data_IF_835753169924
#
_entry.id   IF_835753169924
#
_cell.length_a   1.000
_cell.length_b   1.000
_cell.length_c   1.000
_cell.angle_alpha   90.00
_cell.angle_beta   90.00
_cell.angle_gamma   90.00
#
_symmetry.space_group_name_H-M   'P 1'
#
loop_
_entity.id
_entity.type
_entity.pdbx_description
1 polymer ?
#
# COMPACT_ATOMS: atom_id res chain seq x y z
N UNK A 1 -28.47 2.51 1.70
CA UNK A 1 -27.34 1.50 0.73
C UNK A 1 -25.71 1.84 1.15
N UNK A 2 -24.99 1.45 1.56
CA UNK A 2 -23.58 1.37 2.55
C UNK A 2 -22.51 1.39 1.62
N UNK A 3 -21.63 3.24 1.33
CA UNK A 3 -21.17 2.78 0.25
C UNK A 3 -19.22 3.06 0.68
N UNK A 4 -18.07 2.68 0.50
CA UNK A 4 -17.39 3.49 0.99
C UNK A 4 -17.16 5.16 0.36
N UNK A 5 -16.81 5.64 2.31
CA UNK A 5 -16.53 7.08 1.66
C UNK A 5 -15.12 7.37 1.53
N UNK A 6 -14.04 6.77 1.90
CA UNK A 6 -12.80 7.06 1.11
C UNK A 6 -12.09 5.52 1.28
N UNK A 7 -11.48 5.42 -0.20
CA UNK A 7 -10.35 4.23 -0.89
C UNK A 7 -8.92 4.84 -0.65
N UNK A 8 -7.87 4.34 0.00
CA UNK A 8 -6.66 4.89 -0.14
C UNK A 8 -5.97 4.03 -0.79
N UNK A 9 -5.59 4.68 -2.49
CA UNK A 9 -4.53 3.40 -3.07
C UNK A 9 -3.11 4.07 -2.91
N UNK A 10 -1.95 3.28 -3.09
CA UNK A 10 -0.87 2.92 -3.31
C UNK A 10 -0.21 2.22 -4.25
N UNK A 11 1.34 2.49 -4.48
CA UNK A 11 2.08 1.08 -4.70
C UNK A 11 2.11 0.45 -3.33
N UNK A 12 2.85 -1.04 -3.58
CA UNK A 12 3.08 -1.68 -2.31
C UNK A 12 3.82 -0.68 -1.72
N UNK A 13 3.68 -1.03 -0.29
CA UNK A 13 4.88 -0.19 0.48
C UNK A 13 5.40 1.27 0.84
N UNK A 14 4.25 1.67 0.02
CA UNK A 14 4.27 3.48 -0.08
C UNK A 14 3.47 3.94 1.39
N UNK A 15 2.69 2.91 2.35
CA UNK A 15 2.34 3.77 3.43
C UNK A 15 0.62 3.05 3.77
N UNK A 16 0.59 2.34 3.27
CA UNK A 16 -1.05 2.00 3.40
C UNK A 16 -1.60 1.70 4.75
N UNK A 17 -1.03 0.92 4.98
CA UNK A 17 -1.08 0.56 6.72
C UNK A 17 -0.78 1.61 7.39
N UNK A 18 -0.17 2.36 7.87
CA UNK A 18 -0.37 3.60 8.32
C UNK A 18 -1.37 4.46 7.91
N UNK A 19 -1.68 4.60 6.78
CA UNK A 19 -3.19 5.44 6.53
C UNK A 19 -4.18 4.57 6.86
N UNK A 20 -4.48 3.71 7.01
CA UNK A 20 -5.26 2.97 7.84
C UNK A 20 -6.00 3.20 9.09
N UNK A 21 -4.09 2.83 9.55
CA UNK A 21 -4.50 3.89 11.39
C UNK A 21 -4.73 5.11 11.29
N UNK A 22 -4.12 5.96 10.30
CA UNK A 22 -4.07 7.50 10.76
C UNK A 22 -5.88 7.75 10.87
N UNK A 23 -6.67 7.01 9.37
CA UNK A 23 -8.21 7.42 8.98
C UNK A 23 -8.56 7.13 10.37
N UNK A 24 -8.47 5.90 10.90
CA UNK A 24 -9.52 5.09 12.31
C UNK A 24 -8.55 6.29 13.64
N UNK A 25 -7.89 6.60 13.53
CA UNK A 25 -7.45 7.94 14.47
C UNK A 25 -8.52 9.13 14.78
N UNK A 26 -8.87 9.23 13.52
CA UNK A 26 -9.36 10.54 13.35
C UNK A 26 -10.98 10.26 13.45
N UNK A 27 -11.44 8.91 13.65
CA UNK A 27 -12.85 8.89 13.03
C UNK A 27 -13.43 8.13 12.68
N UNK A 28 -12.47 7.48 10.98
CA UNK A 28 -13.21 7.22 9.91
C UNK A 28 -12.64 5.35 10.01
N UNK A 29 -13.58 5.11 10.58
CA UNK A 29 -13.20 3.46 10.27
C UNK A 29 -12.78 2.97 9.13
N UNK A 30 -11.43 2.29 8.98
CA UNK A 30 -10.43 2.29 7.88
C UNK A 30 -10.36 0.83 7.57
N UNK A 31 -10.47 0.11 7.17
CA UNK A 31 -9.84 -1.64 7.53
C UNK A 31 -8.36 -1.11 6.02
N UNK A 32 -7.59 -2.35 6.08
CA UNK A 32 -6.34 -2.39 5.89
C UNK A 32 -6.79 -3.69 4.86
N UNK A 33 -6.64 -3.78 3.33
CA UNK A 33 -6.67 -4.75 2.59
C UNK A 33 -8.00 -5.43 2.99
N UNK A 34 -8.99 -4.91 3.67
CA UNK A 34 -10.11 -5.80 4.20
C UNK A 34 -11.16 -5.68 3.03
N UNK A 35 -11.49 -4.78 1.99
CA UNK A 35 -11.92 -4.81 0.79
C UNK A 35 -11.20 -5.47 -0.04
N UNK A 36 -10.40 -4.52 -0.82
CA UNK A 36 -9.27 -4.93 -1.58
C UNK A 36 -8.05 -5.52 -1.16
N UNK A 37 -8.44 -6.86 -1.14
CA UNK A 37 -7.25 -8.06 -1.10
C UNK A 37 -6.78 -9.25 -1.70
N UNK A 38 -6.10 -10.01 -1.24
CA UNK A 38 -5.57 -11.07 -2.62
C UNK A 38 -6.50 -11.98 -3.20
N UNK A 39 -7.59 -11.79 -2.88
CA UNK A 39 -8.71 -13.00 -3.28
C UNK A 39 -8.82 -11.95 -4.99
N UNK A 40 -8.47 -11.26 -5.15
CA UNK A 40 -8.84 -10.53 -6.63
C UNK A 40 -10.48 -10.26 -6.80
N UNK A 41 -10.81 -10.02 -8.07
CA UNK A 41 -12.08 -9.37 -8.82
C UNK A 41 -13.00 -9.44 -8.05
N UNK A 42 -13.03 -10.94 -8.33
CA UNK A 42 -14.38 -11.55 -8.08
C UNK A 42 -14.92 -11.54 -6.75
N UNK A 43 -13.80 -11.63 -6.02
CA UNK A 43 -14.03 -11.47 -3.84
C UNK A 43 -14.47 -10.28 -3.67
N UNK A 44 -13.46 -9.00 -4.55
CA UNK A 44 -13.74 -7.79 -4.06
C UNK A 44 -14.86 -7.05 -4.51
N UNK A 45 -15.31 -7.46 -5.70
CA UNK A 45 -16.85 -7.54 -6.64
C UNK A 45 -17.65 -7.55 -5.75
N UNK A 46 -17.81 -8.85 -4.52
CA UNK A 46 -19.03 -9.80 -3.74
C UNK A 46 -18.58 -8.95 -2.35
N UNK A 47 -17.53 -8.17 -1.73
CA UNK A 47 -17.73 -7.35 -0.94
C UNK A 47 -18.19 -6.02 -0.94
N UNK A 48 -17.54 -5.65 -2.16
CA UNK A 48 -18.34 -4.73 -2.23
C UNK A 48 -20.00 -4.46 -2.37
N UNK A 49 -20.16 -5.70 -2.83
CA UNK A 49 -21.43 -5.74 -3.19
C UNK A 49 -22.44 -5.72 -1.66
N UNK A 50 -21.84 -6.79 -1.07
CA UNK A 50 -22.45 -7.21 0.31
C UNK A 50 -22.73 -6.05 1.11
N UNK A 51 -21.34 -4.83 0.91
CA UNK A 51 -21.49 -3.59 1.60
C UNK A 51 -22.36 -2.34 1.36
N UNK A 52 -22.48 -2.91 0.24
CA UNK A 52 -23.56 -1.56 -0.81
C UNK A 52 -25.11 -2.25 -0.17
N UNK A 53 -25.41 -3.47 -0.41
CA UNK A 53 -26.70 -4.45 0.28
C UNK A 53 -26.89 -3.98 1.46
N UNK A 54 -25.40 -3.84 2.81
CA UNK A 54 -25.90 -3.91 4.03
C UNK A 54 -25.60 -5.48 4.57
N UNK A 55 -25.39 -6.06 3.59
CA UNK A 55 -25.23 -7.67 3.90
C UNK A 55 -23.99 -8.31 4.39
N UNK A 56 -22.92 -7.49 4.54
CA UNK A 56 -21.77 -7.90 5.00
C UNK A 56 -22.28 -8.52 6.32
N UNK A 57 -21.25 -9.72 6.35
CA UNK A 57 -20.99 -10.31 7.91
C UNK A 57 -19.59 -10.57 8.43
N UNK A 58 -19.21 -10.72 9.20
CA UNK A 58 -17.74 -10.91 9.66
C UNK A 58 -17.14 -12.23 8.97
N UNK A 59 -17.87 -12.89 8.39
CA UNK A 59 -17.69 -14.30 7.92
C UNK A 59 -16.59 -13.53 5.96
N UNK A 60 -17.28 -13.20 5.99
CA UNK A 60 -17.04 -12.79 4.33
C UNK A 60 -15.40 -11.73 4.21
N UNK A 61 -15.33 -11.02 5.12
CA UNK A 61 -14.19 -10.44 5.98
C UNK A 61 -12.89 -10.46 6.52
N UNK A 62 -13.40 -12.11 7.46
CA UNK A 62 -12.60 -12.94 7.68
C UNK A 62 -11.03 -12.98 6.98
N UNK A 63 -9.92 -12.65 7.90
CA UNK A 63 -8.85 -12.63 6.76
C UNK A 63 -8.58 -14.77 6.50
N UNK A 64 -9.01 -14.75 5.38
CA UNK A 64 -8.45 -16.08 4.95
C UNK A 64 -6.94 -15.95 5.53
N UNK A 65 -6.54 -17.63 5.59
CA UNK A 65 -5.27 -17.43 7.05
C UNK A 65 -4.30 -17.10 6.32
N UNK A 66 -3.98 -17.11 4.82
CA UNK A 66 -3.02 -15.72 3.84
C UNK A 66 -3.14 -14.31 4.78
N UNK A 67 -4.27 -14.44 4.88
CA UNK A 67 -3.66 -12.35 5.57
C UNK A 67 -3.27 -12.77 7.19
N UNK A 68 -3.68 -13.58 7.45
CA UNK A 68 -3.14 -13.54 8.96
C UNK A 68 -1.90 -13.75 8.66
N UNK A 69 -1.12 -14.96 7.83
CA UNK A 69 0.01 -15.10 7.62
C UNK A 69 0.91 -14.21 7.24
N UNK A 70 0.55 -12.75 6.42
CA UNK A 70 1.03 -11.80 6.32
C UNK A 70 1.32 -10.58 7.15
N UNK A 71 0.04 -10.40 8.31
CA UNK A 71 0.68 -10.11 9.50
C UNK A 71 1.65 -10.60 10.57
N UNK A 72 1.63 -11.78 10.40
CA UNK A 72 2.71 -13.00 11.04
C UNK A 72 4.36 -12.89 10.09
N UNK A 73 4.10 -12.77 8.98
CA UNK A 73 5.52 -12.87 8.40
C UNK A 73 6.15 -11.64 7.86
N UNK A 74 6.08 -10.95 7.86
CA UNK A 74 6.54 -9.46 8.43
C UNK A 74 7.35 -9.79 9.86
N UNK A 75 7.16 -10.58 10.62
CA UNK A 75 7.40 -10.91 11.97
C UNK A 75 8.07 -11.92 12.12
N UNK A 76 8.39 -13.24 11.93
CA UNK A 76 8.61 -14.67 12.25
C UNK A 76 9.98 -15.19 11.70
N UNK A 77 10.95 -14.24 10.92
CA UNK A 77 12.12 -15.37 11.07
C UNK A 77 13.41 -14.52 10.84
N UNK A 78 13.52 -13.42 11.58
CA UNK A 78 14.32 -12.39 11.39
C UNK A 78 14.30 -11.92 12.33
N UNK A 79 13.82 -11.53 13.28
CA UNK A 79 14.04 -10.88 14.77
C UNK A 79 13.52 -11.80 16.56
N UNK A 80 14.62 -11.82 16.45
CA UNK A 80 14.64 -12.67 18.17
C UNK A 80 14.62 -12.06 19.34
N UNK A 81 13.42 -11.07 19.50
CA UNK A 81 12.68 -10.85 20.47
C UNK A 81 11.07 -10.82 20.40
N UNK A 82 10.29 -11.78 21.74
CA UNK A 82 9.42 -11.84 21.92
C UNK A 82 8.72 -10.41 22.35
N UNK A 83 9.13 -9.24 22.54
CA UNK A 83 8.49 -8.13 22.91
C UNK A 83 7.82 -7.36 21.91
N UNK A 84 8.01 -7.82 20.87
CA UNK A 84 7.07 -6.61 19.76
C UNK A 84 6.10 -6.83 19.14
N UNK A 85 5.35 -8.28 19.90
CA UNK A 85 4.21 -8.33 19.32
C UNK A 85 2.88 -8.19 19.93
N UNK A 86 3.31 -6.97 21.14
CA UNK A 86 2.08 -6.87 22.23
C UNK A 86 1.45 -5.24 21.09
N UNK A 87 1.69 -4.74 20.17
CA UNK A 87 1.10 -4.14 19.23
C UNK A 87 0.60 -3.92 18.43
N UNK A 88 1.21 -5.16 17.72
CA UNK A 88 0.05 -5.69 16.17
C UNK A 88 -0.94 -6.07 16.21
N UNK A 89 -1.36 -6.35 17.46
CA UNK A 89 -2.42 -7.62 17.60
C UNK A 89 -3.35 -6.40 18.38
N UNK A 90 -2.95 -4.87 18.16
CA UNK A 90 -4.06 -3.89 18.05
C UNK A 90 -5.04 -3.23 17.06
N UNK A 91 -4.54 -3.56 15.81
CA UNK A 91 -5.45 -3.28 14.70
C UNK A 91 -6.37 -3.81 14.61
N UNK A 92 -6.20 -5.38 14.38
CA UNK A 92 -7.58 -6.59 13.60
C UNK A 92 -8.56 -6.15 14.66
N UNK A 93 -7.84 -5.80 16.25
CA UNK A 93 -9.67 -5.54 16.97
C UNK A 93 -10.19 -4.20 16.97
N UNK A 94 -9.70 -3.68 16.20
CA UNK A 94 -10.20 -1.79 16.45
C UNK A 94 -11.33 -1.47 15.49
N UNK A 95 -11.92 -2.63 14.25
CA UNK A 95 -12.32 -2.41 13.02
C UNK A 95 -13.66 -3.65 12.95
N UNK A 96 -14.89 -3.02 13.66
CA UNK A 96 -15.80 -3.99 13.44
C UNK A 96 -16.11 -3.60 11.57
N UNK A 97 -15.79 -5.19 10.50
CA UNK A 97 -15.97 -4.78 8.93
C UNK A 97 -17.47 -4.12 8.81
N UNK A 98 -18.47 -4.48 9.94
CA UNK A 98 -19.74 -3.42 9.06
C UNK A 98 -19.94 -2.31 9.46
N UNK A 99 -18.71 -1.45 10.25
CA UNK A 99 -18.72 -0.53 10.68
C UNK A 99 -17.59 0.67 9.40
N UNK A 100 -16.67 -0.21 8.62
CA UNK A 100 -16.38 0.12 7.39
C UNK A 100 -16.75 1.39 6.64
N UNK A 101 -15.80 2.48 6.64
CA UNK A 101 -16.26 3.52 5.82
C UNK A 101 -15.21 3.94 4.78
N UNK A 102 -14.21 3.56 4.60
CA UNK A 102 -13.08 3.75 4.27
C UNK A 102 -12.09 2.07 4.14
N UNK A 103 -11.40 1.85 3.07
CA UNK A 103 -10.35 0.71 2.83
C UNK A 103 -9.02 1.79 2.75
N UNK A 104 -7.89 0.87 2.99
CA UNK A 104 -6.06 1.33 2.50
C UNK A 104 -5.81 0.26 2.04
N UNK A 105 -5.68 0.22 0.72
CA UNK A 105 -4.93 -1.08 -0.02
C UNK A 105 -4.30 -0.68 -1.33
N UNK A 106 -2.96 -1.28 -1.07
CA UNK A 106 -2.42 -0.95 -2.89
C UNK A 106 -3.17 -1.95 -3.68
N UNK A 107 -3.68 -2.86 -3.64
CA UNK A 107 -4.61 -3.56 -4.28
C UNK A 107 -5.78 -2.71 -4.74
N UNK A 108 -6.39 -1.90 -4.39
CA UNK A 108 -7.70 -0.63 -5.22
C UNK A 108 -7.31 -0.30 -6.36
N UNK A 109 -6.08 -0.35 -7.09
CA UNK A 109 -5.36 0.41 -7.99
C UNK A 109 -6.37 -0.05 -9.28
N UNK A 110 -6.00 -1.32 -9.16
CA UNK A 110 -7.01 -2.03 -10.92
C UNK A 110 -8.49 -2.16 -10.52
N UNK A 111 -9.33 -1.31 -9.81
CA UNK A 111 -10.98 -1.48 -9.31
C UNK A 111 -10.81 0.55 -9.51
N UNK A 112 -9.97 1.18 -9.37
CA UNK A 112 -10.69 2.67 -9.15
C UNK A 112 -11.59 3.10 -10.44
N UNK A 113 -12.08 2.54 -11.18
CA UNK A 113 -12.76 3.31 -12.16
C UNK A 113 -14.28 2.14 -12.64
N UNK A 114 -14.30 1.43 -11.45
CA UNK A 114 -14.87 0.62 -10.79
C UNK A 114 -16.20 1.64 -10.75
N UNK A 115 -17.79 1.16 -10.95
CA UNK A 115 -18.80 2.06 -10.87
C UNK A 115 -19.68 2.11 -9.91
N UNK A 116 -18.74 1.34 -8.67
CA UNK A 116 -19.05 0.66 -7.34
C UNK A 116 -18.29 1.73 -6.56
N UNK A 117 -17.54 2.87 -7.01
CA UNK A 117 -16.43 3.50 -6.21
C UNK A 117 -16.99 5.12 -6.71
N UNK A 118 -18.15 5.38 -7.48
CA UNK A 118 -18.09 6.38 -8.61
C UNK A 118 -18.37 7.31 -7.29
N UNK A 119 -18.58 7.65 -6.44
CA UNK A 119 -19.24 8.28 -4.82
C UNK A 119 -17.77 8.56 -4.09
N UNK A 120 -17.22 7.62 -3.92
CA UNK A 120 -15.98 7.37 -3.30
C UNK A 120 -15.23 8.43 -3.69
N UNK A 121 -14.05 9.10 -2.12
CA UNK A 121 -13.12 9.95 -2.97
C UNK A 121 -11.70 8.88 -2.85
N UNK A 122 -11.06 9.27 -3.74
CA UNK A 122 -10.12 8.70 -3.92
C UNK A 122 -8.60 9.12 -3.48
N UNK A 123 -7.84 8.76 -2.52
CA UNK A 123 -6.96 9.11 -1.72
C UNK A 123 -5.15 8.61 -2.43
N UNK A 124 -4.84 8.96 -3.19
CA UNK A 124 -3.53 8.54 -3.73
C UNK A 124 -2.40 8.83 -2.76
N UNK A 125 -1.65 7.79 -2.44
CA UNK A 125 -0.71 8.17 -1.34
C UNK A 125 0.56 7.71 -2.17
N UNK A 126 1.49 9.00 -1.84
CA UNK A 126 3.00 8.49 -2.57
C UNK A 126 4.37 8.52 -1.89
N UNK A 127 5.06 7.77 -1.58
CA UNK A 127 6.13 7.91 -1.06
C UNK A 127 7.46 8.07 -1.95
N UNK A 128 8.74 8.61 -1.13
CA UNK A 128 10.12 8.53 -1.47
C UNK A 128 10.03 7.51 -2.54
N UNK A 129 10.72 7.08 -3.61
CA UNK A 129 10.72 5.77 -4.56
C UNK A 129 11.84 4.81 -4.11
N UNK A 130 12.92 5.43 -3.91
CA UNK A 130 14.07 5.15 -3.48
C UNK A 130 14.29 4.41 -1.83
N UNK A 131 12.75 4.75 -0.97
CA UNK A 131 12.13 4.07 0.49
C UNK A 131 11.45 3.05 -0.04
N UNK A 132 10.84 3.27 -1.09
CA UNK A 132 9.37 1.78 -1.75
C UNK A 132 10.25 0.87 -2.21
N UNK A 133 11.46 1.12 -2.99
CA UNK A 133 12.17 0.09 -3.81
C UNK A 133 13.07 -0.90 -3.04
N UNK A 134 13.49 0.18 -1.78
CA UNK A 134 14.53 -0.24 -0.60
C UNK A 134 13.67 -1.59 -0.22
N UNK A 135 12.63 -0.52 0.47
CA UNK A 135 11.06 -1.79 1.09
C UNK A 135 10.98 -3.01 0.23
N UNK A 136 10.49 -3.01 -0.75
CA UNK A 136 10.14 -3.94 -1.57
C UNK A 136 11.10 -5.02 -2.10
N UNK A 137 12.56 -4.79 -2.62
CA UNK A 137 13.58 -5.63 -2.75
C UNK A 137 14.38 -6.31 -1.50
N UNK A 138 14.62 -5.16 -0.92
CA UNK A 138 15.54 -5.55 0.34
C UNK A 138 15.24 -5.86 1.61
N UNK A 139 13.83 -5.71 2.33
CA UNK A 139 13.21 -5.57 3.37
C UNK A 139 12.06 -7.02 3.03
N UNK A 140 11.02 -7.04 1.95
CA UNK A 140 10.04 -8.12 2.23
C UNK A 140 10.43 -9.25 0.47
N UNK A 141 11.72 -8.82 -0.02
CA UNK A 141 11.87 -9.52 -0.72
C UNK A 141 11.47 -9.58 -1.90
N UNK A 142 10.59 -8.74 -2.11
CA UNK A 142 9.31 -8.93 -3.11
C UNK A 142 10.28 -8.46 -4.86
N UNK A 143 9.80 -9.35 -5.49
CA UNK A 143 10.63 -9.16 -6.86
C UNK A 143 11.97 -10.36 -7.00
N UNK A 144 12.12 -10.42 -5.70
CA UNK A 144 14.03 -11.58 -5.73
C UNK A 144 13.87 -12.83 -6.23
N UNK A 145 14.54 -13.49 -7.08
CA UNK A 145 13.99 -14.71 -7.76
C UNK A 145 13.77 -15.63 -6.69
N UNK A 146 14.27 -15.93 -5.51
CA UNK A 146 13.81 -16.91 -4.87
C UNK A 146 12.09 -17.16 -4.53
N UNK A 147 11.85 -16.07 -4.76
CA UNK A 147 10.08 -15.55 -5.07
C UNK A 147 9.63 -15.84 -5.80
N UNK A 148 9.93 -15.85 -7.34
CA UNK A 148 9.45 -15.53 -8.62
C UNK A 148 9.17 -17.36 -8.50
N UNK A 149 9.47 -18.55 -8.34
CA UNK A 149 9.28 -19.53 -8.60
C UNK A 149 8.39 -19.96 -8.24
N UNK A 150 7.57 -19.53 -6.53
CA UNK A 150 7.24 -20.43 -5.49
C UNK A 150 6.15 -20.01 -6.16
N UNK A 151 4.68 -20.96 -6.76
CA UNK A 151 3.39 -20.56 -6.99
C UNK A 151 2.71 -19.93 -6.15
N UNK A 152 3.10 -19.62 -4.89
CA UNK A 152 2.97 -19.35 -3.02
C UNK A 152 2.76 -17.60 -3.19
N UNK A 153 3.44 -17.02 -3.92
CA UNK A 153 3.79 -15.38 -3.94
C UNK A 153 2.37 -14.71 -4.76
N UNK A 154 1.25 -15.01 -3.69
CA UNK A 154 -0.22 -14.52 -4.73
C UNK A 154 0.29 -12.57 -4.64
N UNK A 155 0.91 -11.82 -4.02
CA UNK A 155 1.10 -11.18 -4.23
C UNK A 155 1.74 -10.19 -5.73
N UNK A 156 2.92 -11.10 -6.16
CA UNK A 156 3.23 -11.08 -7.28
C UNK A 156 2.57 -11.69 -8.30
N UNK A 157 1.67 -12.63 -8.12
CA UNK A 157 0.53 -13.16 -9.23
C UNK A 157 -0.65 -12.07 -9.12
N UNK A 158 -1.02 -11.30 -8.21
CA UNK A 158 -1.85 -10.56 -7.97
C UNK A 158 -1.04 -8.76 -9.09
N UNK A 159 -0.11 -8.99 -8.84
CA UNK A 159 0.99 -7.31 -9.88
C UNK A 159 1.41 -7.93 -10.93
N UNK A 160 1.46 -9.22 -11.61
CA UNK A 160 1.45 -9.44 -12.83
C UNK A 160 0.36 -9.20 -13.49
N UNK A 161 -0.74 -9.75 -12.44
CA UNK A 161 -1.97 -9.78 -13.70
C UNK A 161 -2.13 -8.31 -13.77
N UNK A 162 -1.60 -7.30 -13.59
CA UNK A 162 -2.57 -6.10 -13.48
C UNK A 162 -1.36 -4.70 -14.23
N UNK A 163 -0.21 -5.05 -14.19
CA UNK A 163 1.02 -4.76 -14.51
C UNK A 163 2.00 -5.41 -15.42
N UNK A 164 2.96 -4.34 -16.64
CA UNK A 164 3.89 -5.12 -17.08
C UNK A 164 4.78 -5.59 -16.48
N UNK A 165 5.49 -6.08 -15.59
CA UNK A 165 6.58 -6.13 -15.03
C UNK A 165 7.68 -6.48 -15.88
N UNK A 166 8.79 -5.83 -16.04
CA UNK A 166 10.04 -5.94 -16.75
C UNK A 166 10.42 -7.29 -17.11
N UNK A 167 10.59 -7.32 -18.08
CA UNK A 167 11.33 -9.03 -17.97
C UNK A 167 12.91 -8.92 -18.20
N UNK A 168 13.36 -8.61 -16.60
CA UNK A 168 14.69 -8.38 -16.31
C UNK A 168 14.89 -9.57 -14.93
N UNK A 169 16.21 -10.21 -15.12
CA UNK A 169 16.89 -10.73 -14.13
C UNK A 169 16.72 -9.64 -12.30
N UNK A 170 17.30 -8.45 -12.88
CA UNK A 170 17.32 -7.19 -12.06
C UNK A 170 15.75 -7.13 -10.89
N UNK A 171 16.48 -7.10 -9.62
CA UNK A 171 14.90 -7.21 -8.92
C UNK A 171 14.88 -5.77 -8.54
N UNK A 172 15.82 -4.87 -8.87
CA UNK A 172 15.90 -3.46 -8.73
C UNK A 172 15.32 -2.56 -10.28
N UNK A 173 15.10 -3.26 -11.15
CA UNK A 173 14.94 -2.71 -12.58
C UNK A 173 13.28 -3.31 -12.43
N UNK A 174 12.92 -4.26 -11.79
CA UNK A 174 11.29 -5.03 -11.61
C UNK A 174 10.50 -3.97 -10.49
N UNK A 175 11.50 -3.70 -9.65
CA UNK A 175 11.03 -2.73 -8.55
C UNK A 175 10.45 -1.03 -9.50
N UNK A 176 11.36 -0.61 -9.82
CA UNK A 176 11.35 0.59 -10.57
C UNK A 176 10.11 0.93 -11.57
N UNK A 177 9.84 -0.63 -12.33
CA UNK A 177 9.13 -0.43 -13.58
C UNK A 177 7.98 -0.64 -12.59
N UNK A 178 7.65 -1.69 -11.82
CA UNK A 178 6.31 -1.86 -10.66
C UNK A 178 5.85 -0.71 -10.32
N UNK A 179 6.87 0.49 -9.23
CA UNK A 179 6.79 1.49 -8.85
C UNK A 179 6.27 2.54 -9.91
N UNK A 180 6.32 3.09 -10.95
CA UNK A 180 6.19 3.66 -12.41
C UNK A 180 5.27 3.57 -12.39
N UNK A 181 4.41 2.00 -13.19
CA UNK A 181 3.71 1.44 -13.97
C UNK A 181 2.43 1.05 -12.71
N UNK A 182 2.11 1.09 -11.53
CA UNK A 182 1.68 1.39 -10.16
C UNK A 182 1.43 2.60 -10.34
N UNK A 183 1.80 3.60 -10.26
CA UNK A 183 1.45 5.30 -10.22
C UNK A 183 0.42 5.40 -11.46
N UNK A 184 1.21 5.47 -12.48
CA UNK A 184 0.56 6.22 -13.78
C UNK A 184 -0.84 4.89 -13.87
N UNK A 185 -1.07 3.75 -13.46
CA UNK A 185 -2.31 3.44 -13.36
C UNK A 185 -3.21 3.95 -12.51
N UNK A 186 -2.67 4.70 -11.14
CA UNK A 186 -3.61 5.38 -10.19
C UNK A 186 -3.62 6.99 -11.50
N UNK A 187 -3.27 7.47 -11.67
CA UNK A 187 -3.38 8.47 -11.94
C UNK A 187 -3.99 8.46 -13.40
N UNK A 188 -3.82 7.62 -14.23
CA UNK A 188 -4.85 7.33 -15.23
C UNK A 188 -6.17 7.08 -15.07
N UNK A 189 -6.71 6.76 -13.71
CA UNK A 189 -7.84 6.21 -13.21
C UNK A 189 -8.65 7.50 -13.55
N UNK A 190 -8.03 8.80 -13.71
CA UNK A 190 -9.02 10.58 -13.38
C UNK A 190 -9.66 10.32 -12.36
N UNK A 191 -9.67 9.60 -11.27
CA UNK A 191 -10.45 9.39 -9.94
C UNK A 191 -9.53 10.05 -8.83
N UNK A 192 -8.38 10.16 -8.70
CA UNK A 192 -7.69 11.19 -7.77
C UNK A 192 -8.20 12.21 -7.29
N UNK A 193 -8.88 12.09 -5.54
CA UNK A 193 -9.41 13.08 -5.11
C UNK A 193 -8.22 13.95 -4.49
N UNK A 194 -7.80 13.43 -4.11
CA UNK A 194 -6.18 13.98 -3.19
C UNK A 194 -4.90 13.40 -3.62
N UNK A 195 -3.61 13.57 -3.84
CA UNK A 195 -2.43 13.23 -3.24
C UNK A 195 -1.64 13.52 -2.31
N UNK A 196 -1.59 12.33 -1.87
CA UNK A 196 -0.62 12.55 -0.16
C UNK A 196 0.60 12.16 -0.02
N UNK A 197 2.04 12.99 -0.04
CA UNK A 197 2.85 12.40 0.01
C UNK A 197 2.98 11.78 1.67
N UNK A 198 4.05 10.46 2.45
CA UNK A 198 3.75 10.33 3.27
C UNK A 198 4.55 11.19 4.55
N UNK A 199 5.94 11.82 3.81
CA UNK A 199 6.68 12.87 4.15
C UNK A 199 6.26 14.03 4.57
N UNK A 200 5.05 14.09 3.80
CA UNK A 200 4.67 16.07 3.80
C UNK A 200 3.96 15.95 5.08
N UNK A 201 3.43 17.37 5.90
CA UNK A 201 2.97 17.66 6.77
C UNK A 201 0.98 16.85 6.95
N UNK A 202 1.04 16.58 8.08
CA UNK A 202 -0.55 16.26 7.93
C UNK A 202 -1.53 16.91 7.67
N UNK A 203 -1.37 17.87 8.21
CA UNK A 203 -2.81 19.33 8.39
C UNK A 203 -3.27 19.16 7.18
N UNK A 204 -2.58 19.60 5.91
CA UNK A 204 -3.72 19.61 4.45
C UNK A 204 -4.47 18.03 4.20
N UNK A 205 -3.37 17.26 4.69
CA UNK A 205 -4.67 15.57 4.81
C UNK A 205 -5.91 15.56 5.93
N UNK A 206 -5.46 16.35 7.17
CA UNK A 206 -6.94 16.46 8.16
C UNK A 206 -7.78 17.23 7.63
N UNK A 207 -7.37 18.66 6.89
CA UNK A 207 -8.55 19.25 5.72
C UNK A 207 -8.70 19.00 5.02
N UNK A 208 -8.48 18.10 4.09
CA UNK A 208 -8.96 17.05 2.54
C UNK A 208 -10.60 16.63 3.72
N UNK A 209 -10.00 15.91 4.42
CA UNK A 209 -10.54 15.10 5.47
C UNK A 209 -11.91 15.65 6.53
N UNK A 210 -11.81 16.81 6.34
CA UNK A 210 -12.84 17.70 7.14
C UNK A 210 -12.63 17.49 8.91
N UNK A 211 -11.42 16.68 9.02
CA UNK A 211 -10.53 16.91 10.91
C UNK A 211 -9.75 17.92 10.89
N UNK A 212 -10.12 19.27 10.17
CA UNK A 212 -8.72 20.22 10.98
C UNK A 212 -8.60 20.46 12.14
N UNK A 213 -7.50 20.75 12.86
CA UNK A 213 -7.10 20.92 14.34
C UNK A 213 -7.13 19.94 15.17
N UNK A 214 -7.71 18.52 14.53
CA UNK A 214 -7.18 16.99 15.29
C UNK A 214 -5.81 17.09 15.26
N UNK A 215 -5.34 16.32 16.72
CA UNK A 215 -4.28 15.78 17.26
C UNK A 215 -4.11 14.58 16.79
N UNK A 216 -3.15 14.17 16.19
CA UNK A 216 -3.21 12.89 15.98
C UNK A 216 -1.57 12.26 16.47
N UNK A 217 -1.22 10.99 17.25
CA UNK A 217 -0.08 10.53 17.14
C UNK A 217 -0.21 9.05 16.49
N UNK A 218 -0.13 9.59 15.44
CA UNK A 218 0.50 8.34 14.43
C UNK A 218 1.76 8.50 14.32
N UNK A 219 2.64 6.91 14.52
CA UNK A 219 4.17 7.46 14.69
C UNK A 219 4.03 7.45 13.18
N UNK A 220 4.70 8.14 12.71
CA UNK A 220 5.34 8.76 11.34
C UNK A 220 6.60 7.86 10.74
N UNK A 221 6.64 6.97 10.05
CA UNK A 221 6.81 5.59 9.66
C UNK A 221 7.37 4.36 11.16
N UNK A 222 6.65 3.20 10.92
CA UNK A 222 7.81 2.39 11.27
C UNK A 222 8.68 1.55 10.29
N UNK A 223 7.73 1.62 9.55
CA UNK A 223 9.04 1.78 8.05
C UNK A 223 10.65 2.43 7.92
N UNK A 224 10.58 4.21 8.82
CA UNK A 224 11.45 4.64 8.71
C UNK A 224 12.88 4.17 9.61
N UNK A 225 12.17 3.41 10.76
CA UNK A 225 13.07 2.97 11.92
C UNK A 225 13.48 1.87 11.66
N UNK A 226 13.31 0.75 10.87
CA UNK A 226 13.68 -0.13 10.25
C UNK A 226 14.96 0.19 9.04
N UNK A 227 15.37 1.38 9.07
CA UNK A 227 16.60 1.86 8.08
C UNK A 227 17.47 2.09 9.29
N UNK A 228 17.66 1.65 10.39
CA UNK A 228 18.31 1.70 11.73
C UNK A 228 19.22 0.25 11.33
N UNK A 229 18.89 -0.52 10.74
CA UNK A 229 19.79 -1.87 9.96
C UNK A 229 21.30 -1.45 9.40
N UNK A 230 21.87 -0.46 10.34
CA UNK A 230 23.40 -0.05 9.54
C UNK A 230 24.00 -0.96 8.95
N UNK A 231 24.03 -1.34 7.41
CA UNK A 231 25.06 -2.11 6.62
C UNK A 231 23.75 -3.09 5.54
N UNK A 232 22.58 -2.93 5.56
CA UNK A 232 22.08 -3.26 5.07
C UNK A 232 21.78 -2.74 3.27
N UNK A 233 22.64 -3.49 2.21
CA UNK A 233 22.86 -2.48 0.89
C UNK A 233 21.40 -1.76 0.75
N UNK A 234 21.76 -0.75 0.51
CA UNK A 234 20.25 0.93 0.07
C UNK A 234 20.75 0.65 -1.81
N UNK A 235 19.47 0.24 -2.54
CA UNK A 235 18.96 0.66 -3.56
C UNK A 235 19.75 2.01 -4.27
N UNK A 236 20.75 2.03 -5.51
CA UNK A 236 21.44 3.15 -5.99
C UNK A 236 20.81 3.67 -7.37
N UNK A 237 20.85 4.48 -7.80
CA UNK A 237 20.60 4.31 -9.46
C UNK A 237 21.68 4.17 -10.53
N UNK A 238 22.66 3.63 -9.78
CA UNK A 238 23.33 3.10 -10.96
C UNK A 238 23.41 1.73 -10.70
N UNK A 239 22.17 1.26 -10.31
CA UNK A 239 22.31 -0.53 -10.02
C UNK A 239 21.30 -0.92 -11.12
N UNK A 240 20.91 0.37 -12.00
CA UNK A 240 19.77 0.06 -13.06
C UNK A 240 20.05 0.51 -14.09
N UNK A 241 19.60 0.00 -15.31
CA UNK A 241 20.07 0.41 -16.51
C UNK A 241 19.54 2.32 -16.75
N UNK A 242 20.54 2.90 -17.21
CA UNK A 242 20.28 4.24 -16.86
C UNK A 242 18.68 4.56 -18.04
N UNK A 243 17.85 3.93 -18.85
CA UNK A 243 17.18 4.65 -19.23
C UNK A 243 15.44 4.12 -18.16
N UNK A 244 15.82 3.40 -17.77
CA UNK A 244 15.16 2.98 -16.13
C UNK A 244 15.08 3.80 -15.39
N UNK A 245 16.60 4.53 -15.09
CA UNK A 245 16.88 5.70 -13.59
C UNK A 245 16.36 6.83 -14.35
N UNK A 246 16.37 6.98 -15.72
CA UNK A 246 16.28 8.46 -16.36
C UNK A 246 14.27 8.92 -16.23
N UNK A 247 13.63 7.89 -16.17
CA UNK A 247 12.54 7.47 -16.33
C UNK A 247 11.90 7.71 -15.44
N UNK A 248 12.48 6.84 -13.65
CA UNK A 248 12.58 6.98 -12.20
C UNK A 248 12.24 8.35 -11.92
N UNK A 249 13.63 9.04 -12.12
CA UNK A 249 13.93 10.40 -11.86
C UNK A 249 12.79 11.35 -12.55
N UNK A 250 12.42 11.13 -13.44
CA UNK A 250 11.30 12.09 -14.09
C UNK A 250 9.94 11.93 -13.55
N UNK A 251 9.62 10.69 -13.33
CA UNK A 251 8.44 10.32 -12.73
C UNK A 251 8.33 10.74 -11.78
N UNK A 252 9.31 10.57 -10.81
CA UNK A 252 9.68 11.29 -9.13
C UNK A 252 9.34 12.45 -9.06
N UNK A 253 10.13 13.22 -9.95
CA UNK A 253 9.62 14.81 -10.16
C UNK A 253 8.09 14.93 -10.34
N UNK A 254 7.40 14.43 -10.80
CA UNK A 254 6.33 14.42 -10.96
C UNK A 254 5.54 14.87 -9.45
N UNK A 255 5.85 13.73 -8.82
CA UNK A 255 5.33 13.62 -6.96
C UNK A 255 6.45 14.87 -6.39
N UNK A 256 7.26 15.51 -6.71
CA UNK A 256 8.15 16.58 -6.14
C UNK A 256 9.27 15.56 -5.36
N UNK A 257 9.79 14.75 -5.75
CA UNK A 257 10.77 13.66 -5.21
C UNK A 257 11.99 14.30 -6.08
N UNK A 258 13.39 14.95 -5.84
CA UNK A 258 14.14 15.02 -6.48
C UNK A 258 15.03 13.63 -5.88
N UNK A 259 15.44 12.66 -6.85
CA UNK A 259 16.00 11.42 -6.90
C UNK A 259 17.07 11.90 -7.74
N UNK A 260 17.61 13.03 -7.81
CA UNK A 260 19.14 13.00 -9.46
C UNK A 260 20.23 12.80 -8.19
N UNK A 261 20.23 13.25 -7.32
CA UNK A 261 21.49 12.98 -6.33
C UNK A 261 22.01 11.30 -6.15
N UNK A 262 20.95 10.87 -6.33
CA UNK A 262 21.25 9.00 -5.98
C UNK A 262 21.92 8.08 -6.78
N UNK A 263 22.49 8.75 -7.16
CA UNK A 263 23.68 7.78 -8.68
C UNK A 263 25.01 7.33 -7.85
#
# INVERSE_FOLDING_TARGET
MKKLDYVVTATARSGTAYMARLLSQVGIPCGHETIFGLGGKQVTEVRLKLLEEGKATTKEFEPNSLNRHYCEHITLSQCSTERRFANATLIDKYIDPLTIVADSSFMSAPFLTSPLLSDSKIIHVIRNPISVINSMVNFCGLFRSSQRNTKQNKFLDFISRHTNLAHTPNPYEVACCHWIDWNQKIIDSGKVSYTHRIEDPIEPLLDFLGKSGQSVSVDVPFNSRMLGNVGAPSFKLSQVRLEISLELINYSNTFGYDISNSF
#
